data_IF_305579173974
#
_entry.id   IF_305579173974
#
_cell.length_a   1.000
_cell.length_b   1.000
_cell.length_c   1.000
_cell.angle_alpha   90.00
_cell.angle_beta   90.00
_cell.angle_gamma   90.00
#
_symmetry.space_group_name_H-M   'P 1'
#
loop_
_entity.id
_entity.type
_entity.pdbx_description
1 polymer ?
#
# COMPACT_ATOMS: atom_id res chain seq x y z
N UNK A 1 -21.46 61.97 -20.28
CA UNK A 1 -21.04 63.44 -19.48
C UNK A 1 -20.22 62.54 -18.85
N UNK A 2 -18.75 62.98 -18.14
CA UNK A 2 -18.24 63.67 -17.89
C UNK A 2 -17.88 63.32 -16.24
N UNK A 3 -16.64 62.76 -15.91
CA UNK A 3 -15.43 63.52 -15.52
C UNK A 3 -14.65 63.01 -14.34
N UNK A 4 -13.53 62.72 -14.23
CA UNK A 4 -12.38 63.39 -14.54
C UNK A 4 -11.15 62.32 -13.44
N UNK A 5 -10.08 62.48 -13.62
CA UNK A 5 -9.01 62.04 -13.18
C UNK A 5 -8.58 62.89 -12.28
N UNK A 6 -8.15 62.05 -11.25
CA UNK A 6 -7.03 63.36 -10.40
C UNK A 6 -5.66 61.94 -10.16
N UNK A 7 -4.98 62.52 -10.63
CA UNK A 7 -2.95 62.23 -10.36
C UNK A 7 -2.31 63.28 -9.55
N UNK A 8 -1.74 62.94 -8.55
CA UNK A 8 -0.96 63.34 -8.01
C UNK A 8 0.52 62.33 -7.11
N UNK A 9 1.39 62.55 -8.25
CA UNK A 9 2.91 63.17 -8.08
C UNK A 9 3.30 63.70 -7.13
N UNK A 10 4.09 63.11 -6.38
CA UNK A 10 5.07 63.98 -5.46
C UNK A 10 6.82 63.26 -5.27
N UNK A 11 7.91 63.89 -5.78
CA UNK A 11 9.05 63.73 -5.81
C UNK A 11 9.69 63.30 -4.39
N UNK A 12 11.11 62.50 -5.36
CA UNK A 12 12.07 61.96 -4.31
C UNK A 12 12.67 63.02 -3.65
N UNK A 13 13.77 62.57 -2.84
CA UNK A 13 14.78 63.21 -2.21
C UNK A 13 16.15 62.18 -1.84
N UNK A 14 16.69 62.03 -2.70
CA UNK A 14 17.78 61.49 -1.92
C UNK A 14 18.86 61.77 -1.10
N UNK A 15 19.03 61.54 0.32
CA UNK A 15 20.38 61.24 1.14
C UNK A 15 21.05 60.29 1.07
N UNK A 16 22.28 60.54 0.55
CA UNK A 16 23.36 59.48 0.66
C UNK A 16 24.22 59.69 1.86
N UNK A 17 24.10 58.94 2.80
CA UNK A 17 24.90 58.66 3.71
C UNK A 17 25.56 57.09 4.36
N UNK A 18 26.90 57.22 3.68
CA UNK A 18 27.74 56.25 3.94
C UNK A 18 27.81 55.60 5.54
N UNK A 19 27.80 54.40 5.38
CA UNK A 19 27.36 53.59 6.22
C UNK A 19 28.29 52.29 6.12
N UNK A 20 29.65 51.88 6.57
CA UNK A 20 30.20 50.49 6.38
C UNK A 20 29.56 49.58 6.82
N UNK A 21 28.75 48.56 5.98
CA UNK A 21 28.83 47.68 5.90
C UNK A 21 29.41 46.68 6.96
N UNK A 22 29.69 46.02 8.25
CA UNK A 22 30.23 45.14 9.10
C UNK A 22 29.28 44.26 8.42
N UNK A 23 29.42 43.05 7.69
CA UNK A 23 28.79 41.61 7.76
C UNK A 23 29.29 41.16 8.74
N UNK A 24 28.18 40.73 9.50
CA UNK A 24 28.36 39.78 10.77
C UNK A 24 27.63 38.74 10.07
N UNK A 25 28.47 37.54 9.94
CA UNK A 25 28.77 36.38 10.24
C UNK A 25 27.66 35.91 11.00
N UNK A 26 26.27 35.58 10.22
CA UNK A 26 25.34 35.02 11.28
C UNK A 26 25.74 33.25 11.98
N UNK A 27 26.53 33.04 13.03
CA UNK A 27 26.63 32.19 13.30
C UNK A 27 25.20 30.94 12.97
N UNK A 28 25.47 29.61 12.67
CA UNK A 28 24.39 28.41 12.61
C UNK A 28 23.54 28.31 13.78
N UNK A 29 22.79 28.11 13.94
CA UNK A 29 21.69 27.85 14.62
C UNK A 29 22.19 27.01 15.64
N UNK A 30 22.07 27.00 17.04
CA UNK A 30 22.13 25.37 17.64
C UNK A 30 21.02 24.71 17.25
N UNK A 31 21.81 23.37 16.79
CA UNK A 31 20.38 22.15 16.16
C UNK A 31 19.57 21.80 17.41
N UNK A 32 18.75 21.53 17.23
CA UNK A 32 17.87 20.97 18.60
C UNK A 32 18.47 19.89 19.64
N UNK A 33 19.04 20.22 20.76
CA UNK A 33 18.90 19.83 21.96
C UNK A 33 17.71 18.67 22.40
N UNK A 34 18.04 17.47 21.76
CA UNK A 34 16.89 16.37 21.77
C UNK A 34 16.89 15.44 20.39
N UNK A 35 17.49 15.71 20.33
CA UNK A 35 17.52 13.85 19.44
C UNK A 35 17.66 12.94 19.99
N UNK A 36 16.71 12.50 20.57
CA UNK A 36 16.52 11.37 21.34
C UNK A 36 17.40 10.03 20.26
N UNK A 37 18.11 9.08 20.51
CA UNK A 37 19.29 8.45 19.46
C UNK A 37 17.83 7.60 19.02
N UNK A 38 17.64 7.58 17.56
CA UNK A 38 17.02 6.75 17.05
C UNK A 38 17.23 5.21 17.20
N UNK A 39 15.98 4.26 17.57
CA UNK A 39 15.91 2.82 17.79
C UNK A 39 16.59 2.57 17.00
N UNK A 40 17.42 1.41 16.94
CA UNK A 40 18.12 0.43 15.77
C UNK A 40 16.92 -0.46 15.73
N UNK A 41 16.74 -0.27 14.27
CA UNK A 41 15.33 -1.13 13.83
C UNK A 41 15.72 -2.63 13.90
N UNK A 42 15.16 -3.57 14.68
CA UNK A 42 14.81 -4.70 14.76
C UNK A 42 14.87 -6.11 13.51
N UNK A 43 16.15 -6.51 12.55
CA UNK A 43 15.52 -6.92 11.66
C UNK A 43 16.61 -8.33 11.11
N UNK A 44 16.36 -9.06 10.15
CA UNK A 44 16.90 -10.12 11.13
C UNK A 44 17.94 -10.61 10.20
N UNK A 45 19.46 -9.73 10.67
CA UNK A 45 20.41 -9.00 10.11
C UNK A 45 21.20 -10.51 10.06
N UNK A 46 21.06 -11.52 11.50
CA UNK A 46 22.11 -12.80 11.53
C UNK A 46 21.63 -14.10 10.68
N UNK A 47 20.80 -13.87 10.01
CA UNK A 47 20.16 -14.93 9.42
C UNK A 47 20.36 -14.23 7.38
N UNK A 48 21.09 -13.79 6.77
CA UNK A 48 21.24 -12.88 5.88
C UNK A 48 22.85 -13.03 5.37
N UNK A 49 23.15 -13.34 4.31
CA UNK A 49 24.72 -13.20 3.85
C UNK A 49 23.94 -11.42 3.34
N UNK A 50 25.28 -10.88 2.95
CA UNK A 50 25.39 -9.82 2.50
C UNK A 50 26.72 -9.86 1.23
N UNK A 51 26.38 -9.05 0.10
CA UNK A 51 27.08 -8.99 -1.08
C UNK A 51 28.59 -7.90 -0.71
N UNK A 52 29.51 -7.64 -1.54
CA UNK A 52 30.79 -7.23 -1.16
C UNK A 52 30.09 -5.62 -0.88
N UNK A 53 29.11 -5.26 -1.39
CA UNK A 53 28.56 -3.34 -0.98
C UNK A 53 27.61 -3.91 0.62
N UNK A 54 27.70 -4.68 0.97
CA UNK A 54 26.94 -5.30 2.55
C UNK A 54 25.40 -5.16 2.13
N UNK A 55 24.81 -5.61 0.56
CA UNK A 55 23.21 -5.39 0.65
C UNK A 55 23.13 -6.77 1.09
N UNK A 56 21.70 -7.24 1.89
CA UNK A 56 21.12 -8.82 1.75
C UNK A 56 20.97 -9.35 0.67
N UNK A 57 21.77 -10.85 0.68
CA UNK A 57 21.44 -11.63 -0.70
C UNK A 57 20.25 -12.76 0.21
N UNK A 58 19.18 -12.73 -0.93
CA UNK A 58 18.05 -13.95 -0.49
C UNK A 58 18.26 -14.85 -1.26
N UNK A 59 18.11 -16.28 -1.05
CA UNK A 59 17.56 -17.38 -1.47
C UNK A 59 16.67 -17.34 -2.19
N UNK A 60 15.57 -17.25 -3.58
CA UNK A 60 14.61 -16.86 -3.87
C UNK A 60 13.87 -18.13 -4.34
N UNK A 61 12.99 -18.60 -4.23
CA UNK A 61 12.04 -19.69 -5.03
C UNK A 61 11.66 -18.76 -5.96
N UNK A 62 12.28 -19.18 -7.56
CA UNK A 62 11.35 -18.92 -8.67
C UNK A 62 10.28 -19.17 -8.92
N UNK A 63 9.00 -19.41 -8.94
CA UNK A 63 8.17 -20.54 -9.46
C UNK A 63 8.14 -20.67 -11.01
N UNK A 64 8.14 -19.04 -11.61
CA UNK A 64 8.00 -19.89 -13.21
C UNK A 64 9.55 -20.69 -13.64
N UNK A 65 10.64 -20.86 -13.02
CA UNK A 65 11.84 -21.48 -13.47
C UNK A 65 11.76 -23.01 -12.44
N UNK A 66 10.96 -22.92 -11.43
CA UNK A 66 10.83 -24.08 -10.24
C UNK A 66 12.32 -24.42 -9.66
N UNK A 67 13.36 -23.49 -9.18
CA UNK A 67 14.48 -23.20 -9.10
C UNK A 67 14.67 -22.33 -8.06
N UNK A 68 15.30 -22.51 -7.23
CA UNK A 68 15.91 -21.32 -5.96
C UNK A 68 16.98 -20.97 -6.75
N UNK A 69 16.93 -19.26 -6.61
CA UNK A 69 17.83 -18.32 -7.31
C UNK A 69 18.37 -17.46 -6.09
N UNK A 70 19.76 -16.83 -6.03
CA UNK A 70 20.10 -16.25 -5.04
C UNK A 70 20.19 -14.53 -5.81
N UNK A 71 19.44 -13.82 -4.77
CA UNK A 71 19.52 -12.93 -5.44
C UNK A 71 19.75 -11.62 -4.17
N UNK A 72 20.49 -10.47 -4.23
CA UNK A 72 20.00 -9.44 -3.37
C UNK A 72 18.72 -8.65 -3.73
N UNK A 73 18.64 -8.14 -1.73
CA UNK A 73 17.40 -7.13 -1.66
C UNK A 73 16.77 -6.64 -2.34
N UNK A 74 17.93 -5.73 -3.52
CA UNK A 74 17.54 -4.79 -3.74
C UNK A 74 16.75 -5.25 -5.50
N UNK A 75 17.59 -6.22 -5.92
CA UNK A 75 17.39 -6.63 -6.94
C UNK A 75 15.79 -7.68 -6.88
N UNK A 76 15.48 -8.14 -6.00
CA UNK A 76 13.93 -8.98 -5.60
C UNK A 76 13.44 -7.91 -5.78
N UNK A 77 13.32 -6.41 -4.90
CA UNK A 77 12.43 -5.25 -4.52
C UNK A 77 11.90 -4.75 -5.99
N UNK A 78 13.03 -4.83 -6.65
CA UNK A 78 12.81 -4.31 -8.63
C UNK A 78 11.65 -4.90 -9.09
N UNK A 79 11.95 -6.79 -8.92
CA UNK A 79 10.90 -7.46 -9.44
C UNK A 79 9.76 -7.43 -9.06
N UNK A 80 9.42 -7.75 -7.54
CA UNK A 80 8.51 -6.53 -6.71
C UNK A 80 7.78 -5.93 -6.90
N UNK A 81 8.53 -4.59 -7.27
CA UNK A 81 7.67 -3.29 -7.53
C UNK A 81 7.14 -3.69 -9.08
N UNK A 82 7.83 -4.04 -10.00
CA UNK A 82 7.70 -4.46 -11.46
C UNK A 82 6.41 -4.93 -11.58
N UNK A 83 6.09 -6.16 -10.73
CA UNK A 83 5.03 -6.77 -10.68
C UNK A 83 3.47 -6.32 -9.53
N UNK A 84 3.96 -5.13 -8.66
CA UNK A 84 2.66 -4.82 -8.22
C UNK A 84 2.21 -2.89 -9.13
N UNK A 85 2.94 -2.75 -9.11
CA UNK A 85 2.99 -1.19 -9.68
C UNK A 85 3.07 -1.45 -11.30
N UNK A 86 2.49 -0.52 -11.74
CA UNK A 86 2.75 -0.05 -13.28
C UNK A 86 4.05 0.66 -13.32
N UNK A 87 5.35 0.16 -14.62
CA UNK A 87 6.04 0.37 -14.36
C UNK A 87 6.83 2.11 -14.68
N UNK A 88 5.44 2.75 -15.47
CA UNK A 88 5.79 4.47 -15.78
C UNK A 88 4.71 5.31 -14.83
N UNK A 89 4.48 5.01 -13.65
CA UNK A 89 3.71 5.39 -12.60
C UNK A 89 4.80 6.70 -12.05
N UNK A 90 4.91 7.74 -11.14
CA UNK A 90 4.85 9.00 -10.71
C UNK A 90 6.29 7.94 -9.77
N UNK A 91 7.41 8.67 -9.98
CA UNK A 91 8.71 8.25 -9.23
C UNK A 91 8.83 8.32 -7.76
N UNK A 92 7.92 8.79 -7.04
CA UNK A 92 7.55 8.76 -5.54
C UNK A 92 6.44 7.80 -5.07
N UNK A 93 5.80 7.50 -6.14
CA UNK A 93 4.54 6.45 -5.57
C UNK A 93 5.68 5.42 -5.69
N UNK A 94 6.14 5.03 -6.77
CA UNK A 94 7.09 3.99 -7.15
C UNK A 94 8.35 3.62 -5.99
N UNK A 95 8.80 4.69 -5.20
CA UNK A 95 9.45 4.82 -4.25
C UNK A 95 8.77 4.50 -3.32
N UNK A 96 7.53 5.19 -2.49
CA UNK A 96 7.30 4.35 -1.41
C UNK A 96 6.48 3.07 -1.78
N UNK A 97 6.36 2.72 -2.76
CA UNK A 97 6.09 0.76 -2.70
C UNK A 97 7.18 0.38 -2.27
N UNK A 98 8.84 0.51 -3.36
CA UNK A 98 9.94 0.05 -2.92
C UNK A 98 10.12 -0.40 -1.24
N UNK A 99 9.93 1.34 -0.38
CA UNK A 99 10.05 1.10 0.97
C UNK A 99 9.56 0.03 1.30
N UNK A 100 8.28 -0.25 1.30
CA UNK A 100 6.94 -1.23 1.30
C UNK A 100 7.27 -2.55 1.09
N UNK A 101 7.54 -2.56 0.03
CA UNK A 101 8.04 -3.81 -0.45
C UNK A 101 9.58 -4.51 -0.11
N UNK A 102 10.53 -3.79 0.55
CA UNK A 102 11.47 -4.02 1.58
C UNK A 102 11.14 -4.45 2.95
N UNK A 103 10.15 -3.42 2.84
CA UNK A 103 9.97 -3.79 4.29
C UNK A 103 9.01 -4.80 4.68
N UNK A 104 8.62 -5.51 3.55
CA UNK A 104 7.62 -6.73 3.52
C UNK A 104 8.46 -7.46 3.91
N UNK A 105 9.65 -7.66 2.80
CA UNK A 105 10.34 -9.00 2.71
C UNK A 105 11.02 -9.21 4.14
N UNK A 106 11.77 -8.30 4.66
CA UNK A 106 12.33 -8.61 6.03
C UNK A 106 11.09 -8.66 7.23
N UNK A 107 10.27 -8.05 6.94
CA UNK A 107 9.09 -8.90 8.46
C UNK A 107 8.92 -10.24 8.04
N UNK A 108 8.93 -10.42 6.55
CA UNK A 108 8.53 -11.88 6.15
C UNK A 108 9.31 -12.65 6.71
N UNK A 109 11.33 -12.27 6.64
CA UNK A 109 12.35 -13.28 7.17
C UNK A 109 11.91 -13.27 8.79
N UNK A 110 11.75 -12.40 9.24
CA UNK A 110 11.69 -12.42 10.91
C UNK A 110 10.62 -13.46 11.17
N UNK A 111 9.44 -13.32 10.65
CA UNK A 111 8.01 -14.07 11.31
C UNK A 111 8.41 -15.38 10.93
N UNK A 112 8.22 -15.49 9.67
CA UNK A 112 8.03 -16.41 8.94
C UNK A 112 9.17 -17.86 8.17
N UNK A 113 9.02 -18.63 7.91
CA UNK A 113 9.69 -19.05 6.39
C UNK A 113 8.71 -19.49 5.54
N UNK A 114 10.11 -19.73 3.83
CA UNK A 114 9.01 -20.36 2.92
C UNK A 114 8.35 -21.12 2.87
N UNK A 115 7.41 -21.64 2.39
CA UNK A 115 6.56 -22.71 2.01
C UNK A 115 7.73 -23.94 1.12
N UNK A 116 8.46 -23.24 0.31
CA UNK A 116 9.46 -23.79 -1.05
C UNK A 116 10.97 -24.37 0.09
N UNK A 117 11.36 -25.20 0.28
CA UNK A 117 12.63 -25.85 0.63
C UNK A 117 13.71 -25.12 0.24
N UNK A 118 14.42 -24.81 0.74
CA UNK A 118 15.88 -23.91 0.42
C UNK A 118 15.61 -22.40 -0.27
N UNK A 119 14.65 -22.41 0.43
CA UNK A 119 14.42 -20.62 -0.22
C UNK A 119 13.68 -19.73 1.39
N UNK A 120 14.21 -18.81 1.31
CA UNK A 120 13.98 -17.61 2.49
C UNK A 120 12.89 -17.21 1.82
N UNK A 121 12.57 -16.73 0.84
CA UNK A 121 10.81 -16.45 -0.22
C UNK A 121 10.71 -16.35 -1.51
N UNK A 122 9.88 -16.48 -2.09
CA UNK A 122 9.56 -16.61 -3.23
C UNK A 122 9.09 -15.68 -4.33
N UNK A 123 8.69 -16.08 -5.00
CA UNK A 123 7.82 -15.27 -6.46
C UNK A 123 6.39 -15.57 -6.47
N UNK A 124 6.17 -16.81 -5.42
CA UNK A 124 4.86 -17.12 -5.49
C UNK A 124 3.92 -15.95 -4.69
N UNK A 125 2.31 -15.13 -5.73
CA UNK A 125 1.61 -14.10 -4.95
C UNK A 125 0.86 -14.42 -3.62
N UNK A 126 0.69 -15.95 -3.77
CA UNK A 126 0.09 -16.55 -2.19
C UNK A 126 1.32 -16.65 -1.31
N UNK A 127 2.28 -16.47 -1.00
CA UNK A 127 3.23 -16.46 -0.40
C UNK A 127 4.13 -15.38 -0.05
N UNK A 128 4.00 -14.39 -0.95
CA UNK A 128 4.77 -13.33 -0.70
C UNK A 128 3.73 -11.92 -1.39
N UNK A 129 4.49 -11.63 -2.51
CA UNK A 129 4.12 -10.30 -3.49
C UNK A 129 3.83 -10.60 -5.31
N UNK A 130 3.45 -9.90 -5.72
CA UNK A 130 3.51 -10.04 -7.28
C UNK A 130 5.24 -10.12 -7.63
N UNK A 131 5.61 -10.44 -9.11
CA UNK A 131 6.75 -10.42 -9.15
C UNK A 131 6.80 -10.75 -10.32
N UNK A 132 7.60 -9.65 -11.10
CA UNK A 132 8.00 -9.46 -12.52
C UNK A 132 9.40 -8.98 -13.04
N UNK A 133 10.29 -9.68 -12.74
CA UNK A 133 11.55 -9.22 -13.46
C UNK A 133 11.61 -8.62 -14.88
N UNK A 134 10.73 -9.17 -15.53
CA UNK A 134 10.93 -9.06 -17.23
C UNK A 134 9.72 -7.29 -17.46
N UNK A 135 9.39 -7.26 -16.36
CA UNK A 135 8.66 -5.45 -16.55
C UNK A 135 9.66 -4.49 -16.12
N UNK A 136 10.84 -5.12 -15.32
CA UNK A 136 11.85 -4.05 -14.87
C UNK A 136 12.11 -3.17 -15.83
N UNK A 137 12.43 -1.89 -15.66
CA UNK A 137 12.83 -0.95 -16.25
C UNK A 137 13.69 0.19 -15.55
N UNK A 138 14.62 1.24 -16.06
CA UNK A 138 15.11 2.28 -15.73
C UNK A 138 14.57 3.22 -14.66
N UNK A 139 12.85 3.12 -14.26
CA UNK A 139 12.43 3.99 -13.43
C UNK A 139 11.75 3.09 -12.38
N UNK A 140 11.93 1.70 -12.40
CA UNK A 140 11.83 1.26 -11.88
C UNK A 140 13.29 0.82 -10.69
N UNK A 141 14.12 0.46 -11.80
CA UNK A 141 15.67 0.72 -11.15
C UNK A 141 16.15 2.02 -10.02
N UNK A 142 15.71 3.49 -10.94
CA UNK A 142 15.76 4.50 -10.18
C UNK A 142 15.16 4.78 -8.98
N UNK A 143 13.91 4.32 -9.09
CA UNK A 143 12.85 4.40 -7.34
C UNK A 143 13.80 3.48 -7.00
N UNK A 144 14.36 1.94 -6.71
CA UNK A 144 14.87 1.17 -5.50
C UNK A 144 16.25 1.30 -5.43
N UNK A 145 17.10 2.12 -6.28
CA UNK A 145 17.95 2.70 -5.86
C UNK A 145 18.09 4.40 -5.22
N UNK A 146 17.24 5.26 -5.61
CA UNK A 146 17.31 6.20 -4.49
C UNK A 146 16.59 5.78 -3.08
N UNK A 147 15.55 4.96 -2.94
CA UNK A 147 15.25 4.10 -1.57
C UNK A 147 16.35 3.05 -1.27
N UNK A 148 17.24 2.70 -1.65
CA UNK A 148 18.36 1.59 -1.27
C UNK A 148 18.02 1.81 0.09
N UNK A 149 18.24 0.46 1.33
CA UNK A 149 18.20 -0.11 2.14
C UNK A 149 17.39 0.75 3.37
N UNK A 150 16.22 1.58 2.65
CA UNK A 150 15.15 2.33 3.59
C UNK A 150 14.03 1.21 3.54
N UNK A 151 13.73 1.09 5.07
CA UNK A 151 11.99 0.21 5.34
C UNK A 151 11.65 1.42 6.50
N UNK A 152 10.46 0.82 6.48
CA UNK A 152 9.01 1.27 7.46
C UNK A 152 9.55 0.72 8.77
N UNK A 153 9.83 1.62 10.07
CA UNK A 153 9.94 1.34 11.59
C UNK A 153 8.86 1.62 12.24
N UNK A 154 8.06 0.87 13.27
CA UNK A 154 7.38 1.34 13.86
C UNK A 154 8.05 0.71 15.40
N UNK A 155 8.40 2.06 15.81
CA UNK A 155 9.06 1.98 17.70
C UNK A 155 10.26 1.11 17.72
N UNK A 156 11.00 0.79 16.68
CA UNK A 156 12.19 0.39 16.30
C UNK A 156 11.85 -1.69 15.66
N UNK A 157 10.94 -1.66 15.37
CA UNK A 157 10.45 -2.84 14.45
C UNK A 157 9.96 -2.97 13.01
N UNK A 158 10.17 -3.95 12.73
CA UNK A 158 9.53 -3.96 10.94
C UNK A 158 8.12 -3.83 11.26
N UNK A 159 6.84 -3.38 10.86
CA UNK A 159 5.63 -3.58 10.82
C UNK A 159 5.42 -4.47 9.97
N UNK A 160 3.86 -4.89 9.50
CA UNK A 160 3.13 -5.11 8.50
C UNK A 160 2.77 -4.32 7.70
N UNK A 161 4.18 -3.83 6.70
CA UNK A 161 3.78 -2.77 5.44
C UNK A 161 3.10 -3.60 4.60
N UNK A 162 1.47 -3.46 4.44
CA UNK A 162 0.55 -4.08 3.73
C UNK A 162 -0.09 -2.76 3.07
N UNK A 163 0.17 -3.25 1.86
CA UNK A 163 -0.43 -1.61 0.88
C UNK A 163 -1.72 -2.71 -0.33
N UNK A 164 -2.21 -2.19 -1.24
CA UNK A 164 -3.92 -2.55 -1.84
C UNK A 164 -3.87 -1.61 -2.53
N UNK A 165 -4.98 -2.02 -4.15
CA UNK A 165 -4.96 -1.31 -4.98
C UNK A 165 -5.28 0.10 -4.98
N UNK A 166 -6.77 -0.01 -4.38
CA UNK A 166 -7.31 1.18 -4.62
C UNK A 166 -8.65 0.92 -2.88
N UNK A 167 -8.28 1.60 -2.29
CA UNK A 167 -9.51 1.83 -0.64
C UNK A 167 -10.87 1.87 -1.28
N UNK A 168 -11.05 1.87 -1.88
CA UNK A 168 -12.32 2.66 -2.37
C UNK A 168 -13.48 3.84 -1.71
N UNK A 169 -12.16 4.74 -1.47
CA UNK A 169 -12.45 6.32 -0.29
C UNK A 169 -11.83 6.17 0.70
N UNK A 170 -11.67 5.16 2.01
CA UNK A 170 -10.74 5.08 3.06
C UNK A 170 -10.24 4.03 3.27
N UNK A 171 -9.10 3.38 3.77
CA UNK A 171 -8.34 2.90 4.20
C UNK A 171 -9.27 1.74 5.45
N UNK A 172 -8.39 1.05 5.95
CA UNK A 172 -9.35 -0.01 6.22
C UNK A 172 -8.34 -0.38 8.07
N UNK A 173 -8.65 -0.51 9.36
CA UNK A 173 -7.72 -0.95 10.00
C UNK A 173 -7.73 -3.17 9.74
N UNK A 174 -6.77 -3.48 10.45
CA UNK A 174 -6.38 -4.86 9.81
C UNK A 174 -7.29 -5.91 9.83
N UNK A 175 -8.27 -6.01 11.41
CA UNK A 175 -9.41 -6.74 11.63
C UNK A 175 -10.65 -5.95 10.58
N UNK A 176 -10.55 -5.20 9.74
CA UNK A 176 -11.84 -5.10 9.00
C UNK A 176 -11.30 -5.92 7.66
N UNK A 177 -10.26 -5.41 7.05
CA UNK A 177 -9.64 -5.73 5.90
C UNK A 177 -9.29 -7.41 5.50
N UNK A 178 -8.36 -7.99 7.02
CA UNK A 178 -7.62 -8.49 6.87
C UNK A 178 -8.13 -10.21 7.40
N UNK A 179 -9.79 -9.58 7.99
CA UNK A 179 -9.50 -10.34 9.58
C UNK A 179 -9.06 -10.86 10.54
N UNK A 180 -8.14 -9.63 10.80
CA UNK A 180 -6.62 -10.32 12.12
C UNK A 180 -8.02 -10.34 13.10
N UNK A 181 -7.35 -11.25 14.07
CA UNK A 181 -7.62 -12.07 15.35
C UNK A 181 -7.33 -11.40 16.24
N UNK A 182 -5.55 -10.98 15.75
CA UNK A 182 -4.69 -10.79 17.00
C UNK A 182 -5.19 -9.05 17.66
N UNK A 183 -4.58 -8.19 18.15
CA UNK A 183 -4.85 -6.71 18.71
C UNK A 183 -4.24 -6.07 17.19
N UNK A 184 -4.72 -5.31 17.29
CA UNK A 184 -4.92 -4.46 15.92
C UNK A 184 -3.35 -3.34 16.01
N UNK A 185 -2.88 -3.51 15.24
CA UNK A 185 -1.35 -3.04 14.92
C UNK A 185 -1.43 -1.60 14.97
N UNK A 186 -0.93 -1.28 15.98
CA UNK A 186 -0.54 0.49 16.04
C UNK A 186 -0.44 1.41 15.33
N UNK A 187 0.34 1.28 14.24
CA UNK A 187 0.82 1.72 13.16
C UNK A 187 -0.34 1.90 12.03
N UNK A 188 -1.53 1.30 12.06
CA UNK A 188 -2.90 0.88 10.93
C UNK A 188 -3.67 1.83 11.48
N UNK A 189 -4.11 2.77 10.36
CA UNK A 189 -5.15 3.23 10.41
C UNK A 189 -6.13 3.82 9.10
N UNK A 190 -6.73 4.21 9.57
CA UNK A 190 -8.51 4.67 8.69
C UNK A 190 -8.19 6.49 8.25
N UNK A 191 -7.73 6.36 6.90
CA UNK A 191 -8.14 7.66 6.16
C UNK A 191 -8.46 7.75 4.66
N UNK A 192 -8.44 8.92 4.58
CA UNK A 192 -8.53 9.23 3.00
C UNK A 192 -7.58 7.73 1.95
N UNK A 193 -8.38 7.48 1.26
CA UNK A 193 -7.13 6.94 0.14
C UNK A 193 -6.05 7.72 -1.01
N UNK A 194 -6.95 8.78 -1.06
CA UNK A 194 -6.30 9.76 -1.57
C UNK A 194 -6.09 9.86 -3.27
N UNK A 195 -7.03 8.25 -3.39
CA UNK A 195 -6.95 7.82 -5.18
C UNK A 195 -7.59 9.05 -5.97
N UNK A 196 -7.06 9.48 -7.33
CA UNK A 196 -7.64 10.41 -8.17
C UNK A 196 -9.00 10.17 -8.46
N UNK A 197 -9.61 11.37 -8.95
CA UNK A 197 -10.93 11.10 -9.82
C UNK A 197 -10.83 10.43 -11.06
N UNK A 198 -9.73 10.60 -11.73
CA UNK A 198 -8.95 10.32 -12.91
C UNK A 198 -7.65 9.90 -13.41
N UNK A 199 -7.25 9.36 -14.45
CA UNK A 199 -5.89 8.89 -14.36
C UNK A 199 -5.25 9.36 -15.99
N UNK A 200 -4.24 10.01 -16.65
CA UNK A 200 -3.91 10.42 -17.19
C UNK A 200 -3.40 9.18 -18.52
N UNK A 201 -4.05 9.02 -19.59
CA UNK A 201 -4.08 7.70 -20.88
C UNK A 201 -5.16 7.09 -20.39
N UNK A 202 -5.64 6.31 -21.69
CA UNK A 202 -6.52 5.20 -21.87
C UNK A 202 -6.62 4.49 -21.13
N UNK A 203 -5.44 3.62 -20.90
CA UNK A 203 -5.04 2.58 -20.39
C UNK A 203 -5.47 2.81 -18.08
N UNK A 204 -4.26 3.89 -17.65
CA UNK A 204 -4.70 3.92 -16.92
C UNK A 204 -6.36 4.67 -15.98
N UNK A 205 -6.88 5.33 -16.96
CA UNK A 205 -8.38 5.77 -16.71
C UNK A 205 -9.10 4.82 -16.24
N UNK A 206 -9.01 3.60 -17.66
CA UNK A 206 -9.70 2.24 -17.68
C UNK A 206 -9.39 1.53 -16.06
N UNK A 207 -7.91 1.21 -15.79
CA UNK A 207 -7.57 0.27 -14.57
C UNK A 207 -8.13 1.15 -13.43
N UNK A 208 -7.87 2.70 -13.75
CA UNK A 208 -8.54 3.03 -11.84
C UNK A 208 -9.77 2.99 -11.80
N UNK A 209 -10.68 3.05 -12.98
CA UNK A 209 -12.42 2.65 -13.26
C UNK A 209 -12.12 1.31 -12.59
N UNK A 210 -11.59 0.33 -13.36
CA UNK A 210 -12.06 -0.91 -12.85
C UNK A 210 -11.18 -1.19 -11.52
N UNK A 211 -11.10 -0.67 -10.87
CA UNK A 211 -10.21 -0.54 -9.41
C UNK A 211 -11.51 0.12 -8.47
N UNK A 212 -11.83 1.29 -9.06
CA UNK A 212 -13.22 2.23 -8.39
C UNK A 212 -14.36 1.04 -8.02
N UNK A 213 -14.94 0.23 -8.81
CA UNK A 213 -16.05 -0.12 -8.68
C UNK A 213 -15.86 -1.64 -9.56
N UNK A 214 -16.21 -2.56 -9.05
CA UNK A 214 -16.28 -4.12 -9.04
C UNK A 214 -17.54 -4.94 -9.17
N UNK A 215 -18.36 -5.60 -10.20
CA UNK A 215 -18.91 -6.45 -9.91
C UNK A 215 -19.14 -7.84 -10.20
N UNK A 216 -19.69 -8.77 -8.96
CA UNK A 216 -19.37 -10.64 -9.44
C UNK A 216 -20.51 -10.83 -9.17
N UNK A 217 -20.60 -12.42 -10.26
CA UNK A 217 -21.30 -13.46 -10.19
C UNK A 217 -20.70 -14.82 -9.76
N UNK A 218 -21.31 -15.29 -8.75
CA UNK A 218 -21.04 -16.35 -8.08
C UNK A 218 -22.26 -17.61 -8.56
N UNK A 219 -21.95 -18.49 -9.39
CA UNK A 219 -22.93 -19.81 -8.72
C UNK A 219 -23.00 -19.83 -7.58
N UNK A 220 -24.22 -20.76 -6.54
CA UNK A 220 -24.44 -20.82 -5.47
C UNK A 220 -23.92 -21.93 -4.97
N UNK A 221 -23.49 -22.59 -5.92
CA UNK A 221 -22.26 -23.85 -5.79
C UNK A 221 -20.93 -23.52 -5.02
N UNK A 222 -20.63 -22.65 -5.88
CA UNK A 222 -19.17 -22.07 -5.76
C UNK A 222 -19.11 -21.14 -4.45
N UNK A 223 -20.30 -20.44 -4.07
CA UNK A 223 -20.38 -20.09 -3.10
C UNK A 223 -20.51 -21.23 -1.73
N UNK A 224 -21.30 -21.48 -1.81
CA UNK A 224 -21.55 -22.79 -0.52
C UNK A 224 -20.27 -23.83 -0.85
N UNK A 225 -19.51 -24.20 -1.66
CA UNK A 225 -18.40 -24.54 -1.71
C UNK A 225 -16.72 -23.72 -1.02
N UNK A 226 -16.97 -22.58 -1.09
CA UNK A 226 -16.05 -21.82 -0.34
C UNK A 226 -16.85 -21.21 1.21
N UNK A 227 -17.90 -21.24 1.53
CA UNK A 227 -18.55 -21.36 2.98
C UNK A 227 -17.72 -22.69 3.29
N UNK A 228 -18.44 -23.68 3.33
CA UNK A 228 -17.86 -25.25 3.45
C UNK A 228 -16.48 -25.25 3.98
N UNK A 229 -15.71 -24.81 2.72
CA UNK A 229 -14.10 -24.93 3.03
C UNK A 229 -14.39 -23.95 4.56
N UNK A 230 -14.93 -23.04 5.00
CA UNK A 230 -14.46 -22.06 6.06
C UNK A 230 -15.25 -22.52 7.35
N UNK A 231 -15.85 -23.93 6.72
CA UNK A 231 -16.82 -24.49 8.39
C UNK A 231 -18.15 -23.81 8.53
N UNK A 232 -18.31 -23.53 7.30
CA UNK A 232 -20.10 -22.86 7.24
C UNK A 232 -20.91 -23.18 6.49
N UNK A 233 -21.82 -24.18 7.03
CA UNK A 233 -22.93 -25.09 6.12
C UNK A 233 -23.76 -24.04 6.11
N UNK A 234 -23.90 -23.74 4.37
CA UNK A 234 -24.61 -22.81 3.53
C UNK A 234 -25.15 -23.55 2.54
N UNK A 235 -26.77 -23.29 2.57
CA UNK A 235 -27.52 -23.81 1.63
C UNK A 235 -28.20 -22.21 0.71
N UNK A 236 -27.81 -21.96 -0.41
CA UNK A 236 -28.40 -20.55 -1.16
C UNK A 236 -29.53 -21.10 -2.51
N UNK A 237 -30.21 -19.97 -2.36
CA UNK A 237 -31.91 -20.65 -3.26
C UNK A 237 -31.71 -18.96 -3.72
N UNK A 238 -32.97 -18.79 -4.70
CA UNK A 238 -33.28 -17.58 -5.34
C UNK A 238 -34.06 -17.17 -4.31
N UNK A 239 -33.61 -15.46 -3.73
CA UNK A 239 -34.76 -14.95 -2.90
C UNK A 239 -34.22 -15.18 -1.42
N UNK A 240 -32.90 -16.17 -1.51
CA UNK A 240 -32.10 -15.89 0.01
C UNK A 240 -32.22 -15.18 0.60
N UNK A 241 -31.98 -14.74 1.80
CA UNK A 241 -31.98 -13.40 2.82
C UNK A 241 -30.35 -13.70 2.67
N UNK A 242 -29.86 -12.39 2.43
CA UNK A 242 -28.60 -12.23 2.31
C UNK A 242 -28.38 -10.61 3.38
N UNK A 243 -27.87 -10.15 3.64
CA UNK A 243 -27.34 -9.38 4.81
C UNK A 243 -25.96 -9.08 5.02
N UNK A 244 -25.79 -7.70 4.92
CA UNK A 244 -24.13 -7.15 5.47
C UNK A 244 -24.77 -7.14 7.46
N UNK A 245 -24.22 -8.10 8.19
CA UNK A 245 -24.31 -8.27 9.17
C UNK A 245 -23.44 -7.21 10.21
N UNK A 246 -22.41 -6.57 9.47
CA UNK A 246 -21.41 -5.99 10.51
C UNK A 246 -20.36 -5.07 9.54
N UNK A 247 -20.48 -4.20 10.02
CA UNK A 247 -19.93 -3.03 9.23
C UNK A 247 -18.47 -2.82 10.27
N UNK A 248 -17.33 -2.54 9.92
CA UNK A 248 -16.21 -1.37 10.18
C UNK A 248 -16.25 -0.33 10.27
N UNK A 249 -15.62 0.94 10.36
CA UNK A 249 -15.38 2.01 10.97
C UNK A 249 -15.14 2.39 9.34
N UNK A 250 -14.32 1.70 8.31
CA UNK A 250 -13.93 2.04 7.30
C UNK A 250 -15.22 1.87 6.02
N UNK A 251 -16.33 1.06 6.84
CA UNK A 251 -17.65 0.85 5.91
C UNK A 251 -17.21 -1.06 5.09
N UNK A 252 -16.24 -1.36 5.18
CA UNK A 252 -15.77 -2.34 4.91
C UNK A 252 -17.31 -3.46 5.25
N UNK A 253 -17.88 -4.32 5.08
CA UNK A 253 -18.21 -5.81 5.56
C UNK A 253 -17.18 -6.47 6.06
N UNK A 254 -17.53 -6.49 7.45
CA UNK A 254 -16.96 -7.84 8.62
C UNK A 254 -17.63 -8.90 8.33
N UNK A 255 -18.76 -8.75 8.52
CA UNK A 255 -19.62 -10.33 8.66
C UNK A 255 -20.94 -10.15 7.79
N UNK A 256 -20.91 -11.55 6.45
CA UNK A 256 -22.09 -11.32 6.14
C UNK A 256 -23.13 -12.31 6.48
N UNK A 257 -24.31 -12.26 6.54
CA UNK A 257 -25.31 -13.48 6.48
C UNK A 257 -25.53 -13.73 5.58
N UNK A 258 -25.86 -15.15 5.20
CA UNK A 258 -26.04 -15.88 3.91
C UNK A 258 -26.97 -17.21 4.67
N UNK A 259 -28.61 -17.03 4.21
CA UNK A 259 -29.80 -17.59 4.31
C UNK A 259 -29.33 -17.95 6.04
N UNK A 260 -29.37 -17.20 6.64
CA UNK A 260 -29.34 -16.99 8.37
C UNK A 260 -27.98 -17.77 8.76
N UNK A 261 -26.80 -18.32 7.81
CA UNK A 261 -25.39 -18.49 8.53
C UNK A 261 -24.86 -17.23 8.32
N UNK A 262 -24.02 -16.88 9.22
CA UNK A 262 -22.96 -15.89 9.23
C UNK A 262 -21.61 -16.16 8.72
N UNK A 263 -20.69 -15.61 7.92
CA UNK A 263 -19.33 -16.08 7.29
C UNK A 263 -18.44 -14.75 7.66
N UNK A 264 -17.18 -14.64 7.58
CA UNK A 264 -16.87 -13.71 7.51
C UNK A 264 -16.07 -13.36 5.91
N UNK A 265 -16.07 -12.09 5.82
CA UNK A 265 -16.42 -10.74 4.47
C UNK A 265 -14.85 -11.22 4.13
N UNK A 266 -13.91 -11.09 4.94
CA UNK A 266 -12.53 -10.93 4.39
C UNK A 266 -12.32 -12.72 4.28
N UNK A 267 -12.63 -13.53 4.87
CA UNK A 267 -12.13 -15.17 4.25
C UNK A 267 -13.34 -15.47 3.11
N UNK A 268 -14.38 -14.95 3.24
CA UNK A 268 -15.29 -15.37 1.80
C UNK A 268 -14.71 -14.76 0.93
N UNK A 269 -14.37 -13.50 0.92
CA UNK A 269 -13.54 -13.03 -0.37
C UNK A 269 -12.29 -13.81 -1.03
N UNK A 270 -10.91 -14.03 0.21
CA UNK A 270 -10.30 -15.13 -0.37
C UNK A 270 -11.03 -16.45 -0.70
N UNK A 271 -11.66 -16.82 0.02
CA UNK A 271 -11.84 -18.22 -0.62
C UNK A 271 -12.89 -18.71 -2.31
N UNK A 272 -13.67 -17.16 -2.43
CA UNK A 272 -14.06 -16.90 -3.95
C UNK A 272 -13.08 -16.37 -5.01
N UNK A 273 -12.16 -16.08 -4.16
CA UNK A 273 -11.15 -15.52 -5.19
C UNK A 273 -11.22 -14.08 -5.46
N UNK A 274 -9.80 -13.28 -4.79
CA UNK A 274 -9.95 -12.10 -4.25
C UNK A 274 -9.74 -11.00 -6.02
N UNK A 275 -9.41 -11.85 -7.27
CA UNK A 275 -9.66 -10.83 -8.14
C UNK A 275 -10.99 -10.45 -8.98
N UNK A 276 -12.02 -11.47 -8.30
CA UNK A 276 -13.42 -11.44 -8.58
C UNK A 276 -14.18 -10.54 -7.42
N UNK A 277 -14.02 -11.18 -6.02
CA UNK A 277 -14.67 -10.04 -5.14
C UNK A 277 -13.50 -9.84 -4.60
N UNK A 278 -13.20 -8.28 -5.69
CA UNK A 278 -11.98 -7.17 -5.26
C UNK A 278 -11.74 -6.68 -3.89
N UNK A 279 -12.96 -6.63 -3.00
CA UNK A 279 -12.85 -5.90 -2.18
C UNK A 279 -14.10 -6.51 -0.79
N UNK A 280 -14.37 -5.69 0.52
CA UNK A 280 -15.49 -6.17 1.30
C UNK A 280 -16.35 -4.85 1.09
N UNK A 281 -15.88 -3.82 0.80
CA UNK A 281 -17.04 -2.59 0.22
C UNK A 281 -18.08 -2.75 -0.51
N UNK A 282 -18.82 -3.77 -0.25
CA UNK A 282 -20.25 -4.61 -0.42
C UNK A 282 -21.08 -3.37 -0.82
N UNK A 283 -21.33 -2.78 -1.96
CA UNK A 283 -22.93 -1.90 -2.03
C UNK A 283 -24.00 -2.81 -2.33
N UNK A 284 -23.86 -3.65 -2.73
CA UNK A 284 -25.06 -4.34 -3.25
C UNK A 284 -24.23 -5.99 -2.95
N UNK A 285 -26.17 -6.88 -2.79
CA UNK A 285 -25.70 -7.94 -2.54
C UNK A 285 -27.22 -8.96 -3.10
N UNK A 286 -27.09 -9.85 -3.92
CA UNK A 286 -28.62 -10.63 -3.77
C UNK A 286 -28.23 -12.08 -4.30
N UNK A 287 -29.26 -12.55 -3.91
CA UNK A 287 -29.54 -14.04 -4.49
C UNK A 287 -30.49 -13.80 -5.56
N UNK A 288 -30.36 -14.77 -6.97
CA UNK A 288 -31.11 -14.76 -8.18
C UNK A 288 -30.58 -15.60 -8.96
N UNK A 289 -31.30 -16.29 -10.16
CA UNK A 289 -31.24 -16.66 -10.92
C UNK A 289 -29.60 -17.36 -11.18
N UNK A 290 -29.85 -17.83 -9.68
CA UNK A 290 -28.82 -19.60 -9.15
C UNK A 290 -27.43 -18.67 -9.14
N UNK A 291 -27.09 -17.63 -8.80
CA UNK A 291 -26.19 -17.02 -8.54
C UNK A 291 -26.29 -15.98 -7.27
N UNK A 292 -25.11 -15.99 -6.52
CA UNK A 292 -25.24 -14.36 -5.99
C UNK A 292 -24.24 -13.53 -6.33
N UNK A 293 -25.18 -12.18 -6.58
CA UNK A 293 -24.33 -11.17 -7.20
C UNK A 293 -23.45 -9.99 -6.23
N UNK A 294 -23.02 -9.68 -6.49
CA UNK A 294 -22.18 -8.88 -5.79
C UNK A 294 -21.67 -7.91 -6.50
N UNK A 295 -21.72 -6.08 -5.67
CA UNK A 295 -21.29 -5.25 -6.20
C UNK A 295 -20.33 -4.65 -5.07
N UNK A 296 -19.07 -3.49 -5.33
CA UNK A 296 -18.64 -3.29 -4.62
C UNK A 296 -17.70 -1.94 -5.31
N UNK A 297 -17.18 -1.39 -4.00
CA UNK A 297 -15.76 -0.32 -4.60
C UNK A 297 -14.56 -0.54 -4.09
N UNK A 298 -13.73 -0.29 -4.51
CA UNK A 298 -12.46 -0.61 -4.04
C UNK A 298 -11.70 -1.34 -4.51
N UNK A 299 -10.18 -2.02 -4.27
CA UNK A 299 -10.06 -3.10 -4.71
C UNK A 299 -8.65 -3.58 -3.94
N UNK A 300 -8.67 -4.44 -3.54
CA UNK A 300 -7.99 -5.38 -2.34
C UNK A 300 -8.28 -5.17 -0.72
N UNK A 301 -7.66 -5.37 0.19
CA UNK A 301 -7.91 -5.82 1.51
C UNK A 301 -8.77 -4.55 2.52
N UNK A 302 -7.69 -3.41 1.66
CA UNK A 302 -7.55 -2.05 1.95
C UNK A 302 -6.65 -1.38 3.15
N UNK A 303 -6.35 -2.13 4.25
CA UNK A 303 -5.37 -1.75 5.14
C UNK A 303 -3.64 -1.32 4.59
N UNK A 304 -3.35 -0.10 4.85
CA UNK A 304 -2.01 0.51 4.47
C UNK A 304 -2.42 1.14 3.18
N UNK A 305 -1.16 1.76 2.59
CA UNK A 305 -1.02 2.11 1.47
C UNK A 305 -1.72 1.30 0.78
N UNK A 306 -2.81 2.99 -0.07
CA UNK A 306 -3.45 2.41 -1.41
C UNK A 306 -2.14 3.06 -2.43
N UNK A 307 -2.08 2.08 -3.94
CA UNK A 307 -1.33 2.11 -4.95
C UNK A 307 -1.83 3.49 -5.79
N UNK A 308 -3.10 3.27 -5.89
CA UNK A 308 -4.08 4.09 -6.23
C UNK A 308 -3.44 5.71 -5.54
N UNK A 309 -3.56 5.69 -4.55
CA UNK A 309 -3.70 6.85 -3.84
C UNK A 309 -2.25 7.02 -3.52
N UNK A 310 -1.12 6.50 -3.70
CA UNK A 310 0.00 7.08 -3.29
C UNK A 310 0.51 7.57 -5.03
N UNK A 311 -0.16 6.95 -6.21
CA UNK A 311 -0.29 7.59 -7.31
C UNK A 311 -0.47 9.05 -7.21
N UNK A 312 -2.02 9.20 -7.06
CA UNK A 312 -2.73 10.84 -6.21
C UNK A 312 -1.89 11.88 -6.05
N UNK A 313 -1.10 11.21 -4.49
CA UNK A 313 -0.43 11.87 -4.20
C UNK A 313 0.72 12.42 -4.45
N UNK A 314 1.86 11.59 -5.51
CA UNK A 314 2.80 11.98 -5.89
C UNK A 314 2.38 12.45 -6.91
N UNK A 315 2.02 12.58 -7.95
CA UNK A 315 0.96 13.55 -8.55
C UNK A 315 0.90 15.14 -8.36
N UNK A 316 0.11 15.01 -6.69
CA UNK A 316 0.15 16.19 -6.23
C UNK A 316 1.52 17.08 -5.44
N UNK A 317 2.61 16.10 -5.78
CA UNK A 317 4.16 16.73 -5.00
C UNK A 317 4.60 16.43 -4.05
N UNK A 318 4.03 15.35 -3.46
CA UNK A 318 4.16 14.54 -2.40
C UNK A 318 5.09 13.86 -2.27
N UNK A 319 6.29 13.87 -1.51
CA UNK A 319 7.73 12.88 -1.69
C UNK A 319 7.32 10.93 -0.96
N UNK A 320 8.02 9.76 -1.18
CA UNK A 320 7.73 8.69 -0.87
C UNK A 320 7.62 8.60 0.40
N UNK A 321 8.28 9.23 1.27
CA UNK A 321 8.24 9.79 2.93
C UNK A 321 6.98 10.19 3.57
N UNK A 322 6.55 11.46 2.75
CA UNK A 322 5.26 11.38 3.35
C UNK A 322 4.24 10.91 2.42
N UNK A 323 4.39 9.96 1.86
CA UNK A 323 2.93 9.17 1.25
C UNK A 323 3.10 8.09 2.09
N UNK A 324 4.04 7.39 2.48
CA UNK A 324 4.37 6.43 3.46
C UNK A 324 3.60 6.29 4.88
N UNK A 325 4.31 7.70 5.22
CA UNK A 325 3.72 8.08 6.69
C UNK A 325 2.70 8.86 6.54
N UNK A 326 1.76 9.14 5.79
CA UNK A 326 0.59 9.34 5.94
C UNK A 326 -0.48 8.01 5.87
N UNK A 327 -0.32 6.61 5.21
CA UNK A 327 -0.84 5.56 5.28
C UNK A 327 -0.42 4.58 6.64
N UNK A 328 0.64 5.06 7.39
CA UNK A 328 1.11 4.35 8.99
C UNK A 328 1.04 5.39 9.74
N UNK A 329 0.69 5.24 10.65
CA UNK A 329 0.97 6.26 11.84
C UNK A 329 2.03 5.51 12.67
N UNK A 330 2.86 6.72 13.35
CA UNK A 330 3.55 6.78 14.70
C UNK A 330 4.94 5.45 13.87
N UNK A 331 4.96 5.67 13.16
CA UNK A 331 6.36 5.24 11.87
C UNK A 331 7.68 5.93 11.80
N UNK A 332 8.55 5.80 11.54
CA UNK A 332 9.77 6.29 10.51
C UNK A 332 10.28 5.50 9.34
N UNK A 333 10.89 6.20 8.48
CA UNK A 333 11.64 5.53 7.53
C UNK A 333 13.47 5.83 7.99
N UNK A 334 13.90 4.19 7.78
CA UNK A 334 14.77 4.01 8.79
C UNK A 334 16.04 3.03 7.22
N UNK A 335 16.89 3.65 7.44
CA UNK A 335 18.29 3.35 6.72
C UNK A 335 19.25 1.81 7.05
N UNK A 336 19.34 0.87 6.61
CA UNK A 336 19.65 -0.18 7.25
C UNK A 336 21.28 -0.54 7.00
N UNK A 337 21.25 -0.63 5.49
CA UNK A 337 22.40 -0.61 4.92
C UNK A 337 22.81 0.83 3.71
#
# INVERSE_FOLDING_TARGET
MKKTACLALLMAAALALGGCAVSAELAPAPAPEGATARAQVDWPKERLETDENGVPVLDVYVVADEQVERVDVETYVEGVLAGEMKNDWPLEALKAQAILARTFVLKFLADKQSKYEGADISTDIEEAQAYDASAVNDRIRQAVSETEGLVLSAGGELPYAWFHAHSGGLTALAREGLGWDKDEPPYTQIVPGNEPESATGEKDAQMLREAQHWQAAFPYEEVEAACETLGVDVTLEDGAKLTIEERGDSGRAVRLGLNGQTVDASDLRIALGSTKMRSTLITSLRAQEGKLVMAGTGYGHGVGMSQWGAYGMAQAGSTAEEIVTYYFKDVSIEKLW
#
